data_IF_378080364098
#
_entry.id   IF_378080364098
#
_cell.length_a   1.000
_cell.length_b   1.000
_cell.length_c   1.000
_cell.angle_alpha   90.00
_cell.angle_beta   90.00
_cell.angle_gamma   90.00
#
_symmetry.space_group_name_H-M   'P 1'
#
loop_
_entity.id
_entity.type
_entity.pdbx_description
1 polymer ?
#
# COMPACT_ATOMS: atom_id res chain seq x y z
N UNK A 1 -0.96 -14.24 6.75
CA UNK A 1 -1.86 -13.47 6.15
C UNK A 1 -1.77 -12.75 5.17
N UNK A 2 -0.87 -11.80 5.17
CA UNK A 2 -0.65 -10.89 4.39
C UNK A 2 -0.28 -11.80 2.76
N UNK A 3 0.40 -12.83 2.91
CA UNK A 3 0.50 -13.71 1.65
C UNK A 3 -1.12 -14.12 1.02
N UNK A 4 -1.23 -14.56 1.86
CA UNK A 4 -3.00 -14.88 1.48
C UNK A 4 -3.80 -13.77 0.70
N UNK A 5 -3.62 -12.75 1.63
CA UNK A 5 -4.48 -11.74 0.75
C UNK A 5 -3.82 -11.73 -0.61
N UNK A 6 -2.49 -11.19 -0.90
CA UNK A 6 -1.88 -11.01 -1.78
C UNK A 6 -2.42 -12.16 -3.03
N UNK A 7 -2.03 -13.00 -2.62
CA UNK A 7 -2.50 -13.75 -3.50
C UNK A 7 -4.02 -14.23 -4.11
N UNK A 8 -4.72 -13.75 -2.91
CA UNK A 8 -6.39 -13.80 -3.71
C UNK A 8 -5.91 -12.52 -4.41
N UNK A 9 -5.97 -11.69 -3.93
CA UNK A 9 -6.11 -10.54 -4.86
C UNK A 9 -5.33 -10.54 -6.11
N UNK A 10 -4.18 -11.60 -6.15
CA UNK A 10 -3.57 -11.74 -7.11
C UNK A 10 -3.89 -11.98 -8.77
N UNK A 11 -4.99 -12.74 -8.29
CA UNK A 11 -5.40 -13.68 -9.23
C UNK A 11 -6.62 -12.85 -9.91
N UNK A 12 -7.32 -11.99 -9.35
CA UNK A 12 -7.97 -10.63 -10.18
C UNK A 12 -7.50 -9.91 -11.09
N UNK A 13 -6.47 -9.89 -10.31
CA UNK A 13 -5.56 -8.33 -11.13
C UNK A 13 -4.87 -8.63 -11.61
N UNK A 14 -4.24 -9.83 -12.08
CA UNK A 14 -3.57 -10.21 -13.29
C UNK A 14 -4.28 -10.13 -14.51
N UNK A 15 -5.60 -10.85 -14.55
CA UNK A 15 -6.37 -10.58 -15.56
C UNK A 15 -6.65 -8.90 -16.23
N UNK A 16 -7.26 -8.39 -15.21
CA UNK A 16 -7.08 -6.45 -15.20
C UNK A 16 -6.25 -6.23 -15.93
N UNK A 17 -5.01 -6.51 -15.04
CA UNK A 17 -3.80 -5.75 -15.53
C UNK A 17 -3.62 -6.17 -16.85
N UNK A 18 -3.74 -7.22 -17.62
CA UNK A 18 -3.44 -7.67 -18.88
C UNK A 18 -4.10 -6.84 -19.91
N UNK A 19 -5.08 -6.13 -19.51
CA UNK A 19 -6.32 -5.17 -20.60
C UNK A 19 -5.84 -3.91 -19.83
N UNK A 20 -5.35 -3.75 -19.03
CA UNK A 20 -4.86 -2.02 -18.60
C UNK A 20 -3.74 -1.82 -19.28
N UNK A 21 -2.90 -3.14 -19.67
CA UNK A 21 -1.30 -2.59 -19.53
C UNK A 21 -1.46 -1.85 -21.11
N UNK A 22 -2.42 -2.20 -22.05
CA UNK A 22 -2.43 -2.03 -22.88
C UNK A 22 -2.38 -0.43 -23.65
N UNK A 23 -3.24 0.42 -22.69
CA UNK A 23 -3.39 1.89 -22.88
C UNK A 23 -3.63 2.62 -21.27
N UNK A 24 -3.67 3.49 -21.52
CA UNK A 24 -3.96 4.41 -19.98
C UNK A 24 -4.35 3.96 -19.31
N UNK A 25 -4.21 4.15 -17.91
CA UNK A 25 -5.30 3.73 -16.82
C UNK A 25 -4.89 4.15 -15.74
N UNK A 26 -5.33 4.24 -14.39
CA UNK A 26 -5.55 4.50 -13.42
C UNK A 26 -5.79 3.17 -12.18
N UNK A 27 -4.62 3.45 -11.93
CA UNK A 27 -4.81 2.10 -10.60
C UNK A 27 -3.96 2.71 -9.44
N UNK A 28 -4.68 2.14 -8.19
CA UNK A 28 -4.03 2.35 -6.99
C UNK A 28 -4.37 1.60 -6.32
N UNK A 29 -3.94 0.82 -4.53
CA UNK A 29 -3.46 -0.26 -3.98
C UNK A 29 -3.98 0.86 -2.84
N UNK A 30 -4.55 -0.15 -1.73
CA UNK A 30 -4.45 0.45 -0.10
C UNK A 30 -3.50 -0.41 0.46
N UNK A 31 -2.69 0.15 1.44
CA UNK A 31 -1.93 -0.72 2.04
C UNK A 31 -2.41 -0.51 3.85
N UNK A 32 -2.66 -1.24 4.86
CA UNK A 32 -2.18 -1.04 6.25
C UNK A 32 -1.32 -1.89 6.92
N UNK A 33 -0.13 -1.10 7.38
CA UNK A 33 0.93 -0.66 8.13
C UNK A 33 0.95 -1.04 8.87
N UNK A 34 1.21 -1.66 10.14
CA UNK A 34 1.60 -2.20 11.17
C UNK A 34 3.29 -1.80 11.60
N UNK A 35 4.04 -0.18 12.15
CA UNK A 35 5.20 -0.28 12.26
C UNK A 35 5.36 -0.29 14.07
N UNK A 36 6.21 -0.94 14.57
CA UNK A 36 7.09 -0.61 16.36
C UNK A 36 7.63 0.43 16.19
N UNK A 37 7.25 1.59 17.21
CA UNK A 37 8.28 2.00 17.23
C UNK A 37 8.24 2.57 18.26
N UNK A 38 9.54 2.79 19.07
CA UNK A 38 10.02 3.06 20.40
C UNK A 38 9.90 4.78 20.39
N UNK A 39 10.51 5.45 21.65
CA UNK A 39 10.63 6.55 21.86
C UNK A 39 11.44 7.30 20.77
N UNK A 40 12.82 6.75 20.18
CA UNK A 40 13.42 7.61 19.01
C UNK A 40 12.91 7.45 17.90
N UNK A 41 12.09 6.31 17.67
CA UNK A 41 11.54 6.10 16.45
C UNK A 41 10.61 6.73 15.68
N UNK A 42 9.77 7.19 16.69
CA UNK A 42 8.20 7.55 16.50
C UNK A 42 8.90 8.99 15.56
N UNK A 43 9.46 9.66 15.90
CA UNK A 43 9.05 10.91 14.47
C UNK A 43 9.85 10.35 13.32
N UNK A 44 11.01 9.78 13.41
CA UNK A 44 11.01 9.19 12.06
C UNK A 44 9.92 8.77 11.42
N UNK A 45 9.58 7.75 11.79
CA UNK A 45 8.15 7.01 11.61
C UNK A 45 7.09 7.65 10.70
N UNK A 46 7.17 8.95 12.15
CA UNK A 46 5.59 10.06 11.44
C UNK A 46 6.49 10.94 10.37
N UNK A 47 7.49 11.19 10.05
CA UNK A 47 8.05 12.14 9.17
C UNK A 47 8.39 11.08 8.26
N UNK A 48 8.42 9.94 7.62
CA UNK A 48 8.09 9.14 6.88
C UNK A 48 6.52 9.23 6.25
N UNK A 49 5.70 8.79 6.84
CA UNK A 49 4.25 8.76 6.58
C UNK A 49 4.16 10.16 6.18
N UNK A 50 4.63 10.95 6.57
CA UNK A 50 4.14 12.45 6.13
C UNK A 50 4.39 12.63 4.85
N UNK A 51 5.69 12.29 4.55
CA UNK A 51 6.89 12.36 3.13
C UNK A 51 5.76 11.99 2.37
N UNK A 52 5.32 10.68 2.58
CA UNK A 52 4.40 9.73 1.45
C UNK A 52 3.33 10.10 1.48
N UNK A 53 2.70 10.76 2.05
CA UNK A 53 1.14 10.88 2.46
C UNK A 53 0.10 10.00 3.38
N UNK A 54 1.05 9.46 3.51
CA UNK A 54 0.35 8.32 4.77
C UNK A 54 -0.42 8.53 6.12
N UNK A 55 -1.52 8.06 6.35
CA UNK A 55 -2.39 8.36 7.52
C UNK A 55 -1.96 7.36 8.76
N UNK A 56 -2.00 8.44 10.00
CA UNK A 56 -1.97 7.62 10.99
C UNK A 56 -3.07 6.97 11.54
N UNK A 57 -4.23 6.07 11.58
CA UNK A 57 -5.11 5.87 11.47
C UNK A 57 -5.12 4.72 13.19
N UNK A 58 -4.20 4.68 13.75
CA UNK A 58 -4.04 3.70 15.08
C UNK A 58 -3.34 4.08 15.65
N UNK A 59 -3.09 4.20 17.01
CA UNK A 59 -1.21 4.87 17.77
C UNK A 59 -2.25 3.62 18.91
N UNK A 60 -0.67 3.24 19.07
CA UNK A 60 -0.13 2.56 20.84
C UNK A 60 0.49 2.89 21.00
N UNK A 61 1.29 2.40 22.03
CA UNK A 61 2.79 3.25 23.22
C UNK A 61 3.62 2.79 22.25
N UNK A 62 4.14 1.52 21.95
CA UNK A 62 4.91 1.41 20.97
C UNK A 62 5.05 0.84 19.56
N UNK A 63 3.73 1.16 19.06
CA UNK A 63 3.59 0.66 17.39
C UNK A 63 2.50 2.18 16.92
N UNK A 64 2.67 2.70 15.48
CA UNK A 64 1.92 2.89 14.59
C UNK A 64 0.92 2.09 13.64
N UNK A 65 -0.32 2.04 13.05
CA UNK A 65 -0.92 1.63 12.62
C UNK A 65 -1.21 2.96 11.13
N UNK A 66 -0.42 2.58 9.54
CA UNK A 66 -0.91 3.95 9.39
C UNK A 66 -1.27 3.15 7.94
N UNK A 67 -2.09 4.23 7.43
CA UNK A 67 -2.75 3.37 5.74
C UNK A 67 -2.04 4.64 4.98
N UNK A 68 -2.24 4.13 3.93
CA UNK A 68 -1.59 4.86 2.50
C UNK A 68 -2.04 3.85 1.10
N UNK A 69 -2.41 4.82 0.42
CA UNK A 69 -3.16 4.91 -1.10
C UNK A 69 -2.12 5.43 -1.84
N UNK A 70 -2.39 4.60 -3.30
CA UNK A 70 -1.44 4.99 -4.38
C UNK A 70 -1.20 3.83 -5.27
N UNK A 71 -0.28 3.94 -6.20
CA UNK A 71 0.27 2.93 -6.77
C UNK A 71 1.25 1.91 -6.33
N UNK A 72 1.59 1.30 -6.66
CA UNK A 72 2.06 -0.10 -6.02
C UNK A 72 3.43 0.39 -6.14
N UNK A 73 4.30 1.31 -7.09
CA UNK A 73 5.56 1.56 -6.96
C UNK A 73 5.69 2.56 -5.43
N UNK A 74 4.82 3.35 -5.26
CA UNK A 74 4.71 4.22 -4.08
C UNK A 74 4.49 3.15 -2.99
N UNK A 75 3.66 2.49 -2.53
CA UNK A 75 4.12 1.40 -1.36
C UNK A 75 4.76 0.80 -1.36
N UNK A 76 5.54 0.28 -2.29
CA UNK A 76 7.07 -0.54 -2.38
C UNK A 76 7.89 0.30 -1.54
N UNK A 77 8.27 1.51 -2.24
CA UNK A 77 9.06 2.71 -2.00
C UNK A 77 9.06 2.79 -0.03
N UNK A 78 7.89 2.90 0.10
CA UNK A 78 7.31 3.79 1.74
C UNK A 78 8.03 2.74 2.83
N UNK A 79 7.53 1.06 2.04
CA UNK A 79 8.13 0.26 2.82
C UNK A 79 9.44 0.04 2.92
N UNK A 80 10.06 0.31 2.11
CA UNK A 80 11.62 0.10 2.04
C UNK A 80 11.99 1.48 2.70
N UNK A 81 11.27 2.12 3.14
CA UNK A 81 12.05 3.40 3.56
C UNK A 81 11.61 3.59 5.00
N UNK A 82 10.90 2.54 5.15
CA UNK A 82 10.90 2.14 7.25
C UNK A 82 11.72 1.19 7.42
N UNK A 83 12.31 1.77 8.78
CA UNK A 83 13.14 0.60 9.59
C UNK A 83 12.65 -0.50 9.22
N UNK A 84 13.26 -1.78 8.61
CA UNK A 84 12.70 -3.05 8.24
C UNK A 84 12.61 -3.68 9.31
N UNK A 85 13.38 -3.43 10.34
CA UNK A 85 13.11 -4.17 11.69
C UNK A 85 11.54 -4.33 12.51
N UNK A 86 11.51 -2.88 12.19
CA UNK A 86 10.23 -2.40 12.82
C UNK A 86 9.13 -3.12 12.29
N UNK A 87 8.85 -3.33 11.14
CA UNK A 87 7.59 -3.32 10.68
C UNK A 87 7.38 -4.73 11.43
N UNK A 88 5.91 -4.70 12.28
CA UNK A 88 5.10 -5.79 12.63
C UNK A 88 4.34 -6.36 11.90
N UNK A 89 4.01 -5.81 10.41
CA UNK A 89 2.16 -6.39 9.89
C UNK A 89 1.76 -5.73 8.61
N UNK A 90 1.59 -6.20 8.03
CA UNK A 90 1.39 -5.50 6.61
C UNK A 90 0.27 -6.03 5.50
N UNK A 91 -0.72 -5.37 5.17
CA UNK A 91 -1.87 -5.90 4.59
C UNK A 91 -2.09 -5.21 3.82
N UNK A 92 -2.13 -5.36 2.42
CA UNK A 92 -2.50 -4.57 1.16
C UNK A 92 -4.00 -5.32 0.25
N UNK A 93 -4.00 -4.61 -0.54
CA UNK A 93 -5.56 -4.87 -0.74
C UNK A 93 -5.04 -5.38 -2.44
N UNK A 94 -3.79 -5.14 -2.64
CA UNK A 94 -3.44 -5.66 -4.31
C UNK A 94 -4.22 -4.22 -5.07
N UNK A 95 -3.47 -4.18 -6.24
CA UNK A 95 -3.56 -3.35 -7.46
C UNK A 95 -5.31 -3.31 -7.71
N UNK A 96 -6.52 -2.09 -7.70
CA UNK A 96 -7.72 -1.61 -8.41
C UNK A 96 -7.57 -1.01 -9.42
N UNK A 97 -7.37 -1.06 -10.64
CA UNK A 97 -7.60 -0.22 -11.57
C UNK A 97 -8.75 -0.15 -13.17
N UNK A 98 -8.99 0.86 -13.23
CA UNK A 98 -9.87 1.23 -14.66
C UNK A 98 -9.13 1.95 -15.24
N UNK A 99 -9.63 1.68 -16.88
CA UNK A 99 -9.34 2.52 -17.97
C UNK A 99 -9.68 3.77 -17.77
N UNK A 100 -8.83 4.88 -18.37
CA UNK A 100 -9.21 6.32 -18.17
C UNK A 100 -9.87 6.78 -19.42
N UNK A 101 -10.57 7.87 -18.97
CA UNK A 101 -11.55 8.60 -19.56
C UNK A 101 -13.08 7.22 -20.02
N UNK A 102 -13.41 7.99 -21.46
CA UNK A 102 -14.87 6.70 -21.68
C UNK A 102 -14.19 5.30 -21.97
N UNK A 103 -13.33 5.10 -21.82
CA UNK A 103 -12.97 3.70 -22.14
C UNK A 103 -13.73 2.78 -21.16
N UNK A 104 -14.21 1.61 -21.11
CA UNK A 104 -14.25 0.44 -20.07
C UNK A 104 -14.06 -0.44 -20.55
N UNK A 105 -13.46 -1.33 -19.62
CA UNK A 105 -12.95 -2.64 -19.95
C UNK A 105 -14.38 -3.71 -19.92
N UNK A 106 -14.54 -4.25 -20.88
CA UNK A 106 -15.43 -5.39 -20.59
C UNK A 106 -15.07 -6.53 -20.60
N UNK A 107 -15.70 -7.06 -19.44
CA UNK A 107 -15.65 -8.66 -19.20
C UNK A 107 -16.54 -9.56 -19.60
#
# INVERSE_FOLDING_TARGET
IEQITKQVNKLVEVVRLADLSEGDHVERELMLIKVKTNSDQREEVKSIADIFRGQIVDVFRDAYTIQLTGTSEKIDAFIKALPQDSIAEVARSGVLGLSRGEKALSI
#
